data_IF_099133562501
#
_entry.id   IF_099133562501
#
_cell.length_a   1.000
_cell.length_b   1.000
_cell.length_c   1.000
_cell.angle_alpha   90.00
_cell.angle_beta   90.00
_cell.angle_gamma   90.00
#
_symmetry.space_group_name_H-M   'P 1'
#
loop_
_entity.id
_entity.type
_entity.pdbx_description
1 polymer ?
#
# COMPACT_ATOMS: atom_id res chain seq x y z
N UNK A 1 34.02 0.21 50.85
CA UNK A 1 34.74 -0.25 51.61
C UNK A 1 35.84 -0.81 51.31
N UNK A 2 34.99 -2.20 50.86
CA UNK A 2 35.99 -3.91 51.02
C UNK A 2 36.87 -3.49 49.93
N UNK A 3 36.34 -3.00 48.96
CA UNK A 3 37.67 -2.36 47.70
C UNK A 3 38.90 -1.71 48.00
N UNK A 4 38.65 -0.69 48.69
CA UNK A 4 39.56 0.22 49.18
C UNK A 4 40.97 -0.20 49.92
N UNK A 5 40.30 -1.46 51.10
CA UNK A 5 41.26 -1.86 51.63
C UNK A 5 42.30 -3.13 51.33
N UNK A 6 41.72 -4.01 50.23
CA UNK A 6 42.36 -4.60 49.36
C UNK A 6 43.21 -3.69 48.33
N UNK A 7 42.92 -2.72 47.66
CA UNK A 7 43.95 -1.83 47.04
C UNK A 7 45.05 -1.77 47.70
N UNK A 8 44.93 -0.71 48.96
CA UNK A 8 46.26 -0.47 50.24
C UNK A 8 47.15 -1.63 50.31
N UNK A 9 46.78 -3.12 50.78
CA UNK A 9 47.60 -3.76 50.83
C UNK A 9 48.04 -4.13 49.45
N UNK A 10 47.80 -4.65 48.60
CA UNK A 10 48.32 -4.78 47.53
C UNK A 10 49.46 -3.76 46.91
N UNK A 11 49.39 -2.33 47.40
CA UNK A 11 50.53 -1.17 46.84
C UNK A 11 51.66 -1.72 47.96
N UNK A 12 51.23 -1.77 48.88
CA UNK A 12 52.48 -1.91 50.55
C UNK A 12 53.02 -3.77 49.89
N UNK A 13 52.65 -4.03 49.40
CA UNK A 13 53.23 -5.48 49.39
C UNK A 13 54.06 -5.26 48.11
N UNK A 14 53.89 -4.36 46.88
CA UNK A 14 54.70 -3.85 46.02
C UNK A 14 55.73 -3.20 46.40
N UNK A 15 55.85 -2.16 46.96
CA UNK A 15 56.69 -1.60 47.52
C UNK A 15 58.16 -2.10 48.72
N UNK A 16 57.28 -3.26 49.07
CA UNK A 16 58.42 -4.13 49.61
C UNK A 16 59.48 -4.88 49.17
N UNK A 17 58.88 -5.46 47.69
CA UNK A 17 59.73 -6.09 46.71
C UNK A 17 60.54 -5.16 46.22
N UNK A 18 59.81 -3.77 45.77
CA UNK A 18 60.93 -3.16 45.05
C UNK A 18 62.04 -2.42 46.12
N UNK A 19 61.51 -2.13 47.33
CA UNK A 19 63.02 -2.00 48.34
C UNK A 19 63.88 -3.16 48.04
N UNK A 20 63.28 -4.04 48.02
CA UNK A 20 64.43 -5.32 48.34
C UNK A 20 65.10 -5.84 47.13
N UNK A 21 64.57 -5.41 45.76
CA UNK A 21 65.26 -5.49 44.81
C UNK A 21 66.18 -4.48 44.67
N UNK A 22 66.31 -3.08 44.80
CA UNK A 22 67.10 -2.17 44.92
C UNK A 22 68.17 -2.68 45.46
N UNK A 23 67.97 -2.84 47.21
CA UNK A 23 68.90 -3.22 48.21
C UNK A 23 69.80 -4.26 47.47
N UNK A 24 69.44 -5.27 47.02
CA UNK A 24 70.28 -6.96 46.26
C UNK A 24 70.75 -5.93 45.34
N UNK A 25 70.19 -5.14 44.44
CA UNK A 25 71.44 -4.39 43.30
C UNK A 25 72.57 -3.64 43.94
N UNK A 26 72.24 -2.86 45.27
CA UNK A 26 73.11 -2.25 45.33
C UNK A 26 74.42 -2.94 46.25
N UNK A 27 73.79 -4.00 46.63
CA UNK A 27 74.90 -4.84 47.28
C UNK A 27 75.59 -5.56 46.04
N UNK A 28 75.12 -6.20 44.96
CA UNK A 28 75.28 -6.56 43.66
C UNK A 28 76.50 -5.95 42.93
N UNK A 29 76.15 -4.57 43.18
CA UNK A 29 76.84 -3.70 42.49
C UNK A 29 77.84 -3.24 43.49
N UNK A 30 77.90 -3.08 44.38
CA UNK A 30 79.36 -3.02 45.49
C UNK A 30 80.30 -4.11 45.33
N UNK A 31 79.39 -5.32 44.85
CA UNK A 31 80.78 -6.45 45.43
C UNK A 31 81.21 -6.51 44.00
N UNK A 32 80.25 -6.65 43.16
CA UNK A 32 80.76 -6.40 40.90
C UNK A 32 82.14 -4.89 41.11
N UNK A 33 81.71 -3.61 41.59
CA UNK A 33 82.66 -2.68 41.33
C UNK A 33 83.68 -2.08 42.32
N UNK A 34 83.11 -2.59 43.56
CA UNK A 34 84.13 -2.62 44.55
C UNK A 34 84.91 -3.57 44.40
N UNK A 35 84.96 -5.27 44.30
CA UNK A 35 85.75 -6.16 45.20
C UNK A 35 86.37 -6.60 43.36
N UNK A 36 85.38 -7.10 41.99
CA UNK A 36 86.15 -8.19 41.48
C UNK A 36 86.44 -7.09 40.04
N UNK A 37 85.71 -5.66 39.71
CA UNK A 37 86.30 -5.08 39.02
C UNK A 37 88.16 -4.57 39.08
N UNK A 38 88.20 -3.79 40.57
CA UNK A 38 89.75 -3.84 40.79
C UNK A 38 90.70 -5.00 40.77
N UNK A 39 89.82 -6.24 41.45
CA UNK A 39 90.88 -7.30 40.75
C UNK A 39 90.91 -7.53 39.56
N UNK A 40 90.41 -7.48 38.85
CA UNK A 40 90.30 -7.71 37.21
C UNK A 40 91.54 -6.81 36.72
N UNK A 41 91.63 -5.61 37.05
CA UNK A 41 92.12 -4.31 36.43
C UNK A 41 93.93 -4.54 37.18
N UNK A 42 93.82 -5.04 38.40
CA UNK A 42 94.87 -4.79 38.90
C UNK A 42 95.85 -6.02 39.00
N UNK A 43 95.05 -7.58 38.39
CA UNK A 43 95.60 -8.71 38.31
C UNK A 43 95.78 -8.86 36.90
N UNK A 44 97.19 -9.13 36.16
CA UNK A 44 97.22 -9.34 34.90
C UNK A 44 97.40 -10.88 34.62
N UNK A 45 96.44 -11.56 35.28
CA UNK A 45 95.82 -13.07 35.59
C UNK A 45 95.43 -13.58 33.81
N UNK A 46 96.10 -13.92 33.53
CA UNK A 46 95.47 -15.32 32.69
C UNK A 46 95.52 -16.64 33.27
N UNK A 47 94.55 -16.44 33.82
CA UNK A 47 93.66 -17.99 34.88
C UNK A 47 92.51 -17.66 35.01
N UNK A 48 92.47 -19.20 33.75
CA UNK A 48 91.29 -19.60 33.19
C UNK A 48 90.00 -19.85 34.38
N UNK A 49 90.72 -20.00 35.61
CA UNK A 49 89.74 -19.54 36.88
C UNK A 49 88.84 -18.29 36.84
N UNK A 50 89.39 -17.28 36.65
CA UNK A 50 88.32 -15.91 36.94
C UNK A 50 87.73 -16.05 35.60
N UNK A 51 88.07 -16.15 34.46
CA UNK A 51 87.15 -16.43 33.11
C UNK A 51 86.36 -17.88 33.27
N UNK A 52 86.11 -19.17 33.93
CA UNK A 52 85.46 -19.89 34.21
C UNK A 52 84.44 -19.18 35.61
N UNK A 53 84.87 -18.52 36.75
CA UNK A 53 83.86 -18.16 37.96
C UNK A 53 82.97 -16.75 36.66
N UNK A 54 83.33 -16.01 35.91
CA UNK A 54 82.94 -14.68 35.58
C UNK A 54 81.39 -15.42 34.48
N UNK A 55 82.13 -16.55 33.41
CA UNK A 55 81.13 -17.17 33.23
C UNK A 55 79.57 -18.17 33.32
N UNK A 56 80.19 -18.70 34.35
CA UNK A 56 79.13 -19.14 35.27
C UNK A 56 77.91 -17.87 36.01
N UNK A 57 78.79 -17.13 36.61
CA UNK A 57 78.44 -16.00 37.14
C UNK A 57 76.97 -15.53 36.10
N UNK A 58 77.27 -15.11 34.69
CA UNK A 58 76.75 -14.58 33.62
C UNK A 58 75.48 -15.76 33.22
N UNK A 59 75.91 -16.95 32.94
CA UNK A 59 75.13 -18.28 32.88
C UNK A 59 73.87 -17.86 34.17
N UNK A 60 74.30 -17.85 35.02
CA UNK A 60 73.00 -17.86 36.15
C UNK A 60 72.33 -16.77 36.10
N UNK A 61 72.87 -15.15 35.82
CA UNK A 61 72.20 -14.19 35.51
C UNK A 61 70.90 -14.42 34.32
N UNK A 62 71.57 -15.05 33.11
CA UNK A 62 70.92 -15.26 31.62
C UNK A 62 69.56 -16.16 32.34
N UNK A 63 69.77 -17.37 33.25
CA UNK A 63 68.92 -17.80 33.04
C UNK A 63 67.98 -17.40 34.33
N UNK A 64 68.21 -16.75 35.04
CA UNK A 64 67.24 -15.76 36.21
C UNK A 64 66.75 -14.68 35.14
N UNK A 65 67.07 -14.08 34.43
CA UNK A 65 66.54 -13.34 33.36
C UNK A 65 65.27 -13.95 32.66
N UNK A 66 65.64 -15.40 32.07
CA UNK A 66 64.92 -16.11 31.33
C UNK A 66 63.81 -16.65 32.10
N UNK A 67 63.59 -16.98 33.42
CA UNK A 67 62.45 -17.31 34.41
C UNK A 67 61.97 -16.27 34.67
N UNK A 68 62.34 -15.45 34.68
CA UNK A 68 61.62 -13.78 35.05
C UNK A 68 60.46 -13.56 33.83
N UNK A 69 61.13 -13.74 32.43
CA UNK A 69 60.39 -13.03 31.44
C UNK A 69 59.53 -14.67 31.06
N UNK A 70 59.81 -15.31 31.49
CA UNK A 70 58.62 -16.51 31.00
C UNK A 70 57.67 -16.73 32.04
N UNK A 71 58.08 -16.18 33.59
CA UNK A 71 57.22 -15.76 34.60
C UNK A 71 56.24 -14.53 33.93
N UNK A 72 56.71 -13.51 33.80
CA UNK A 72 55.36 -12.49 33.52
C UNK A 72 54.88 -12.79 32.17
N UNK A 73 55.28 -13.49 30.78
CA UNK A 73 54.74 -13.41 29.92
C UNK A 73 54.00 -14.59 30.33
N UNK A 74 54.25 -15.15 31.14
CA UNK A 74 52.73 -16.27 31.75
C UNK A 74 51.50 -15.16 32.66
N UNK A 75 51.98 -14.40 33.78
CA UNK A 75 50.91 -13.22 34.05
C UNK A 75 50.26 -12.60 32.77
N UNK A 76 50.93 -12.35 32.10
CA UNK A 76 50.53 -11.40 30.68
C UNK A 76 49.87 -12.07 30.03
N UNK A 77 49.58 -13.29 29.55
CA UNK A 77 48.81 -14.37 29.02
C UNK A 77 47.44 -14.28 29.62
N UNK A 78 47.50 -14.57 31.30
CA UNK A 78 46.11 -14.56 31.80
C UNK A 78 45.70 -13.67 32.03
N UNK A 79 46.53 -12.48 32.09
CA UNK A 79 45.48 -10.74 32.26
C UNK A 79 44.87 -11.06 30.70
N UNK A 80 45.64 -10.79 30.01
CA UNK A 80 44.74 -11.29 28.40
C UNK A 80 43.62 -11.92 28.22
N UNK A 81 43.33 -13.20 28.91
CA UNK A 81 42.56 -14.11 28.83
C UNK A 81 41.84 -14.02 29.36
N UNK A 82 41.52 -13.07 30.52
CA UNK A 82 40.61 -12.64 31.14
C UNK A 82 40.12 -11.08 30.47
N UNK A 83 40.58 -10.43 30.06
CA UNK A 83 40.24 -9.21 29.31
C UNK A 83 39.94 -9.48 28.39
N UNK A 84 40.05 -10.79 27.41
CA UNK A 84 39.16 -11.33 26.15
C UNK A 84 38.07 -11.83 26.42
N UNK A 85 38.26 -12.51 27.74
CA UNK A 85 36.80 -13.25 28.12
C UNK A 85 35.86 -11.83 28.65
N UNK A 86 36.25 -10.62 29.40
CA UNK A 86 35.24 -9.64 29.53
C UNK A 86 34.73 -8.91 28.19
N UNK A 87 35.91 -8.36 27.34
CA UNK A 87 35.02 -7.91 26.50
C UNK A 87 34.24 -9.25 25.25
N UNK A 88 34.60 -10.49 25.28
CA UNK A 88 33.27 -11.25 25.11
C UNK A 88 32.08 -11.07 25.09
N UNK A 89 32.13 -11.51 26.66
CA UNK A 89 30.68 -10.88 27.47
C UNK A 89 30.08 -9.17 27.23
N UNK A 90 30.88 -8.80 27.49
CA UNK A 90 30.61 -7.25 27.13
C UNK A 90 29.98 -7.26 25.43
N UNK A 91 30.51 -7.44 24.41
CA UNK A 91 30.37 -7.98 23.06
C UNK A 91 28.94 -8.24 23.16
N UNK A 92 28.46 -9.58 23.97
CA UNK A 92 27.47 -10.27 24.07
C UNK A 92 26.21 -9.48 24.07
N UNK A 93 26.60 -9.02 25.28
CA UNK A 93 25.67 -8.03 26.01
C UNK A 93 25.10 -7.07 25.02
N UNK A 94 26.33 -6.14 24.34
CA UNK A 94 25.93 -5.06 23.64
C UNK A 94 24.73 -5.61 22.48
N UNK A 95 25.01 -6.70 22.00
CA UNK A 95 24.57 -7.29 20.47
C UNK A 95 23.38 -7.75 20.75
N UNK A 96 22.93 -8.21 22.53
CA UNK A 96 21.54 -8.83 22.61
C UNK A 96 20.98 -6.88 22.90
N UNK A 97 21.38 -6.20 22.94
CA UNK A 97 20.76 -4.63 23.36
C UNK A 97 20.54 -4.34 21.84
N UNK A 98 21.29 -4.07 21.09
CA UNK A 98 21.08 -3.91 20.07
C UNK A 98 19.87 -4.50 19.03
N UNK A 99 19.71 -6.25 19.14
CA UNK A 99 18.89 -6.84 18.78
C UNK A 99 17.14 -6.45 19.56
N UNK A 100 17.31 -6.21 21.00
CA UNK A 100 16.43 -5.40 21.49
C UNK A 100 15.46 -3.84 20.70
N UNK A 101 16.90 -3.23 20.44
CA UNK A 101 16.45 -1.90 20.13
C UNK A 101 16.00 -1.92 18.30
N UNK A 102 16.74 -3.38 17.55
CA UNK A 102 16.09 -3.23 16.08
C UNK A 102 14.52 -3.44 16.24
N UNK A 103 14.64 -4.40 17.05
CA UNK A 103 12.88 -4.66 17.46
C UNK A 103 12.12 -4.39 17.59
N UNK A 104 12.58 -2.50 18.68
CA UNK A 104 11.70 -1.72 19.27
C UNK A 104 11.41 -0.72 18.13
N UNK A 105 12.32 -0.52 17.56
CA UNK A 105 12.23 0.28 16.03
C UNK A 105 11.50 -0.30 14.61
N UNK A 106 11.84 -1.39 14.83
CA UNK A 106 11.00 -2.26 14.12
C UNK A 106 9.28 -2.18 14.08
N UNK A 107 8.64 -2.47 15.30
CA UNK A 107 7.57 -2.09 15.97
C UNK A 107 7.01 -0.68 16.07
N UNK A 108 8.22 0.20 15.68
CA UNK A 108 7.81 1.39 15.69
C UNK A 108 7.05 2.05 14.15
N UNK A 109 7.95 1.77 13.70
CA UNK A 109 8.18 1.60 12.15
C UNK A 109 6.64 1.36 11.65
N UNK A 110 6.05 -0.16 11.75
CA UNK A 110 4.87 -0.73 11.86
C UNK A 110 3.87 -0.03 12.41
N UNK A 111 3.51 0.78 13.97
CA UNK A 111 2.96 1.27 14.32
C UNK A 111 2.46 2.26 13.37
N UNK A 112 3.76 3.39 12.95
CA UNK A 112 3.69 4.67 12.11
C UNK A 112 3.49 4.55 11.25
N UNK A 113 3.86 3.43 10.48
CA UNK A 113 3.43 2.89 8.57
C UNK A 113 1.78 2.85 8.86
N UNK A 114 1.06 1.92 10.04
CA UNK A 114 -0.17 1.47 10.03
C UNK A 114 -1.14 2.48 10.47
N UNK A 115 -0.86 3.78 10.84
CA UNK A 115 -1.26 4.52 11.60
C UNK A 115 -1.42 5.88 10.26
N UNK A 116 -0.70 5.97 9.40
CA UNK A 116 -0.64 6.76 8.67
C UNK A 116 -1.19 6.58 7.34
N UNK A 117 -1.49 4.99 6.98
CA UNK A 117 -2.45 4.47 6.68
C UNK A 117 -3.94 4.77 6.84
N UNK A 118 -4.07 4.18 7.80
CA UNK A 118 -5.16 4.65 8.63
C UNK A 118 -5.40 6.22 8.31
N UNK A 119 -4.86 7.11 8.75
CA UNK A 119 -5.10 8.66 8.41
C UNK A 119 -5.48 8.98 6.94
N UNK A 120 -4.35 8.04 5.93
CA UNK A 120 -4.96 8.31 4.49
C UNK A 120 -5.98 7.62 4.11
N UNK A 121 -6.21 6.73 4.87
CA UNK A 121 -8.23 5.91 4.21
C UNK A 121 -9.32 7.16 4.68
N UNK A 122 -8.77 7.68 6.13
CA UNK A 122 -10.32 8.72 6.76
C UNK A 122 -10.24 10.26 5.63
N UNK A 123 -8.64 10.47 5.46
CA UNK A 123 -8.67 11.42 4.12
C UNK A 123 -9.60 10.89 2.81
N UNK A 124 -9.43 9.90 2.53
CA UNK A 124 -10.42 9.59 1.12
C UNK A 124 -11.42 9.24 1.54
N UNK A 125 -12.02 9.18 2.53
CA UNK A 125 -13.41 9.22 3.46
C UNK A 125 -13.99 10.02 3.27
N UNK A 126 -13.26 11.20 3.99
CA UNK A 126 -13.85 12.80 3.65
C UNK A 126 -13.76 13.56 2.51
N UNK A 127 -13.28 13.06 1.20
CA UNK A 127 -12.86 13.44 0.41
C UNK A 127 -14.26 13.29 -1.03
N UNK A 128 -14.81 11.95 -0.52
CA UNK A 128 -15.22 11.28 -1.33
C UNK A 128 -16.84 10.22 -1.30
N UNK A 129 -17.26 10.78 0.04
CA UNK A 129 -17.72 10.17 1.07
C UNK A 129 -18.43 8.37 1.27
N UNK A 130 -17.06 8.25 1.40
CA UNK A 130 -17.29 6.23 1.05
C UNK A 130 -16.69 6.42 2.58
N UNK A 131 -16.79 5.14 2.72
CA UNK A 131 -16.40 4.45 4.14
C UNK A 131 -15.76 2.96 3.38
N UNK A 132 -14.61 3.09 4.45
CA UNK A 132 -13.79 1.67 4.38
C UNK A 132 -14.23 0.90 5.23
N UNK A 133 -15.07 -0.15 5.05
CA UNK A 133 -15.45 -1.37 6.27
C UNK A 133 -14.58 -2.34 7.00
N UNK A 134 -13.29 -2.56 5.91
CA UNK A 134 -12.43 -3.64 6.24
C UNK A 134 -10.82 -3.11 6.25
N UNK A 135 -10.68 -1.69 6.61
CA UNK A 135 -9.09 -1.13 6.74
C UNK A 135 -8.04 -1.98 6.92
N UNK A 136 -8.60 -3.03 7.99
CA UNK A 136 -7.34 -3.62 8.69
C UNK A 136 -6.93 -5.03 7.48
N UNK A 137 -8.02 -5.50 6.73
CA UNK A 137 -8.00 -6.38 5.77
C UNK A 137 -6.77 -5.87 4.36
N UNK A 138 -7.37 -4.46 4.18
CA UNK A 138 -6.90 -4.12 2.81
C UNK A 138 -5.54 -3.62 3.67
N UNK A 139 -5.12 -3.17 4.78
CA UNK A 139 -3.74 -3.04 4.86
C UNK A 139 -2.52 -4.35 4.77
N UNK A 140 -3.28 -5.22 5.25
CA UNK A 140 -3.00 -6.90 5.43
C UNK A 140 -2.72 -7.40 3.63
N UNK A 141 -3.58 -6.82 3.28
CA UNK A 141 -3.61 -7.28 1.67
C UNK A 141 -2.41 -6.42 0.87
N UNK A 142 -2.61 -5.12 1.10
CA UNK A 142 -1.65 -4.49 0.11
C UNK A 142 0.02 -4.42 0.75
N UNK A 143 0.48 -4.63 2.44
CA UNK A 143 1.98 -5.37 2.78
C UNK A 143 1.74 -6.71 3.54
N UNK A 144 1.66 -7.27 2.88
CA UNK A 144 1.86 -8.92 4.01
C UNK A 144 3.05 -9.62 4.49
N UNK A 145 3.62 -8.47 4.40
CA UNK A 145 5.12 -8.96 4.57
C UNK A 145 5.21 -7.97 5.84
N UNK A 146 4.39 -6.87 6.40
CA UNK A 146 4.40 -6.21 7.59
C UNK A 146 4.32 -7.02 8.54
N UNK A 147 5.08 -6.08 9.57
CA UNK A 147 4.31 -6.97 11.23
C UNK A 147 5.37 -5.98 12.21
N UNK A 148 5.43 -6.95 13.74
CA UNK A 148 6.16 -6.72 14.84
C UNK A 148 7.59 -6.51 14.02
N UNK A 149 8.28 -7.35 13.23
CA UNK A 149 9.62 -8.00 12.89
C UNK A 149 10.22 -7.32 11.99
N UNK A 150 9.47 -6.44 10.96
CA UNK A 150 9.77 -6.11 9.26
C UNK A 150 8.63 -5.32 8.90
N UNK A 151 8.96 -4.35 8.34
CA UNK A 151 8.06 -3.13 8.38
C UNK A 151 8.74 -2.20 6.88
N UNK A 152 7.84 -2.99 5.54
CA UNK A 152 8.14 -2.19 4.01
C UNK A 152 7.45 -1.11 4.10
N UNK A 153 7.79 -0.46 3.33
CA UNK A 153 7.34 0.60 2.49
C UNK A 153 7.21 0.88 1.53
N UNK A 154 7.19 -0.20 0.17
CA UNK A 154 7.30 -0.12 -1.02
C UNK A 154 7.00 -1.06 -1.16
N UNK A 155 5.87 -1.77 -1.99
CA UNK A 155 5.22 -2.73 -2.72
C UNK A 155 5.77 -2.67 -4.27
N UNK A 156 6.17 -4.20 -4.58
CA UNK A 156 6.98 -3.98 -6.05
C UNK A 156 5.96 -4.24 -6.91
N UNK A 157 5.42 -3.48 -7.95
CA UNK A 157 4.29 -3.43 -8.83
C UNK A 157 4.29 -4.47 -10.39
N UNK A 158 6.39 -4.50 -10.73
CA UNK A 158 6.65 -5.21 -11.66
C UNK A 158 7.24 -6.27 -11.72
N UNK A 159 6.79 -6.94 -10.86
CA UNK A 159 7.60 -8.52 -10.69
C UNK A 159 6.61 -9.53 -11.06
N UNK A 160 6.30 -10.32 -12.63
CA UNK A 160 5.87 -10.91 -12.88
C UNK A 160 5.62 -12.22 -11.67
N UNK A 161 6.94 -12.79 -11.49
CA UNK A 161 7.05 -13.59 -10.42
C UNK A 161 6.56 -14.08 -9.08
N UNK A 162 6.48 -13.14 -8.60
CA UNK A 162 5.57 -12.86 -7.48
C UNK A 162 4.61 -13.78 -7.79
N UNK A 163 3.79 -14.74 -6.92
CA UNK A 163 2.50 -15.30 -6.34
C UNK A 163 1.85 -14.54 -5.58
N UNK A 164 0.62 -14.24 -7.27
CA UNK A 164 -0.87 -12.90 -7.03
C UNK A 164 -1.16 -13.60 -5.39
N UNK A 165 -1.37 -12.82 -4.42
CA UNK A 165 -2.08 -12.96 -3.39
C UNK A 165 -3.39 -12.37 -3.63
N UNK A 166 -4.55 -13.01 -3.51
CA UNK A 166 -5.90 -12.14 -4.27
C UNK A 166 -5.87 -10.83 -3.60
N UNK A 167 -6.61 -9.96 -4.19
CA UNK A 167 -7.01 -8.70 -3.88
C UNK A 167 -5.59 -7.80 -3.62
N UNK A 168 -4.26 -8.08 -3.78
CA UNK A 168 -3.24 -7.59 -3.60
C UNK A 168 -3.42 -6.03 -4.30
N UNK A 169 -1.71 -5.36 -3.99
CA UNK A 169 -1.95 -4.44 -4.69
C UNK A 169 -1.59 -4.52 -6.61
N UNK A 170 -1.05 -5.63 -6.97
CA UNK A 170 -1.24 -5.86 -8.70
C UNK A 170 -2.55 -6.43 -9.07
N UNK A 171 -3.39 -7.27 -8.44
CA UNK A 171 -4.70 -7.66 -8.70
C UNK A 171 -5.41 -6.38 -8.73
N UNK A 172 -5.61 -5.57 -8.02
CA UNK A 172 -5.93 -4.40 -8.15
C UNK A 172 -5.70 -3.67 -9.41
N UNK A 173 -4.69 -3.39 -9.27
CA UNK A 173 -3.89 -2.77 -10.89
C UNK A 173 -4.12 -3.12 -12.07
N UNK A 174 -4.56 -4.45 -12.20
CA UNK A 174 -4.84 -5.14 -12.71
C UNK A 174 -6.33 -5.47 -13.33
N UNK A 175 -6.77 -5.50 -12.50
CA UNK A 175 -8.29 -4.94 -12.66
C UNK A 175 -8.86 -4.13 -13.10
N UNK A 176 -8.07 -3.02 -12.52
CA UNK A 176 -8.21 -1.34 -13.03
C UNK A 176 -8.17 -1.29 -14.70
N UNK A 177 -6.58 -1.42 -15.09
CA UNK A 177 -6.15 -1.79 -16.52
C UNK A 177 -6.98 -2.53 -17.54
N UNK A 178 -7.48 -3.98 -17.01
CA UNK A 178 -8.79 -4.32 -17.63
C UNK A 178 -10.11 -3.88 -17.67
N UNK A 179 -10.64 -2.82 -16.93
CA UNK A 179 -11.47 -2.20 -17.37
C UNK A 179 -11.51 -1.00 -18.26
N UNK A 180 -9.75 -0.58 -17.72
CA UNK A 180 -9.84 0.77 -19.12
C UNK A 180 -9.26 0.52 -20.51
N UNK A 181 -8.56 -0.80 -20.62
CA UNK A 181 -9.06 -1.18 -21.94
C UNK A 181 -10.33 -2.01 -22.50
N UNK A 182 -11.16 -2.34 -21.99
CA UNK A 182 -12.31 -2.21 -22.30
C UNK A 182 -12.77 -1.67 -22.37
N UNK A 183 -12.83 -0.39 -21.83
CA UNK A 183 -13.65 0.73 -22.10
C UNK A 183 -12.60 1.55 -23.61
N UNK A 184 -11.47 1.45 -23.67
CA UNK A 184 -10.89 1.69 -24.63
C UNK A 184 -11.43 1.31 -26.23
N UNK A 185 -11.55 0.18 -26.46
CA UNK A 185 -11.98 -0.55 -27.66
C UNK A 185 -13.93 -0.71 -27.57
N UNK A 186 -14.57 -0.04 -27.10
CA UNK A 186 -15.44 0.05 -26.80
C UNK A 186 -16.19 0.29 -27.94
N UNK A 187 -16.10 1.20 -28.78
CA UNK A 187 -16.63 2.05 -30.09
C UNK A 187 -16.35 0.88 -31.29
N UNK A 188 -15.53 0.28 -30.48
CA UNK A 188 -15.30 -1.03 -32.11
C UNK A 188 -16.82 -2.09 -32.11
N UNK A 189 -17.26 -2.06 -30.84
CA UNK A 189 -18.25 -3.24 -30.56
C UNK A 189 -20.21 -2.46 -31.57
N UNK A 190 -21.01 -3.53 -31.53
CA UNK A 190 -21.81 -3.35 -32.53
C UNK A 190 -23.08 -2.90 -31.01
N UNK A 191 -24.26 -2.59 -31.24
CA UNK A 191 -24.74 -2.39 -30.29
C UNK A 191 -25.27 -3.51 -28.84
N UNK A 192 -25.33 -4.54 -29.55
CA UNK A 192 -25.49 -6.03 -28.81
C UNK A 192 -24.82 -5.97 -28.10
N UNK A 193 -23.05 -6.35 -28.50
CA UNK A 193 -21.88 -6.63 -27.93
C UNK A 193 -21.51 -5.45 -26.84
N UNK A 194 -21.61 -4.29 -27.09
CA UNK A 194 -21.40 -2.97 -26.34
C UNK A 194 -22.25 -3.28 -25.07
N UNK A 195 -23.85 -3.88 -25.05
CA UNK A 195 -24.42 -3.90 -23.90
C UNK A 195 -23.66 -5.03 -22.78
N UNK A 196 -23.52 -6.18 -23.77
CA UNK A 196 -22.69 -7.42 -22.83
C UNK A 196 -21.41 -6.68 -22.12
N UNK A 197 -20.76 -5.91 -22.70
CA UNK A 197 -19.52 -5.82 -22.39
C UNK A 197 -19.89 -4.75 -20.85
N UNK A 198 -20.83 -3.90 -21.40
CA UNK A 198 -20.85 -2.55 -20.18
C UNK A 198 -21.14 -3.53 -19.25
N UNK A 199 -22.43 -4.14 -18.95
CA UNK A 199 -22.73 -5.52 -18.38
C UNK A 199 -21.41 -5.95 -16.99
N UNK A 200 -20.58 -6.37 -18.26
CA UNK A 200 -19.39 -6.90 -17.71
C UNK A 200 -18.20 -5.80 -16.88
N UNK A 201 -18.08 -4.56 -17.32
CA UNK A 201 -17.63 -3.72 -16.61
C UNK A 201 -18.10 -3.15 -15.61
N UNK A 202 -19.78 -3.21 -15.20
CA UNK A 202 -19.84 -3.20 -14.13
C UNK A 202 -19.92 -4.19 -13.08
N UNK A 203 -20.06 -4.75 -13.58
CA UNK A 203 -19.44 -6.44 -11.75
C UNK A 203 -17.85 -5.90 -12.33
N UNK A 204 -16.86 -5.66 -13.03
CA UNK A 204 -15.62 -5.36 -12.86
C UNK A 204 -15.22 -4.16 -11.95
N UNK A 205 -16.39 -3.60 -12.02
CA UNK A 205 -15.99 -2.10 -11.15
C UNK A 205 -16.31 -2.37 -9.74
N UNK A 206 -17.57 -3.43 -9.62
CA UNK A 206 -18.17 -3.43 -8.36
C UNK A 206 -16.91 -5.04 -7.75
N UNK A 207 -16.41 -5.35 -8.27
CA UNK A 207 -15.67 -6.42 -8.11
C UNK A 207 -14.22 -5.48 -7.57
N UNK A 208 -13.58 -4.28 -7.76
CA UNK A 208 -12.81 -3.59 -7.66
C UNK A 208 -13.01 -2.80 -6.51
N UNK A 209 -14.18 -2.48 -5.97
CA UNK A 209 -14.66 -1.87 -5.01
C UNK A 209 -14.56 -2.60 -3.81
N UNK A 210 -15.01 -4.11 -4.69
CA UNK A 210 -14.79 -5.10 -3.34
C UNK A 210 -13.09 -5.44 -2.88
N UNK A 211 -12.51 -5.35 -3.85
CA UNK A 211 -11.09 -5.97 -3.49
C UNK A 211 -10.59 -4.54 -2.30
N UNK A 212 -11.12 -3.29 -2.85
CA UNK A 212 -10.73 -2.04 -2.37
C UNK A 212 -11.17 -2.00 -0.61
N UNK A 213 -11.90 -2.55 -0.22
CA UNK A 213 -12.85 -2.90 0.57
C UNK A 213 -13.70 -1.50 1.23
N UNK A 214 -14.15 -0.99 0.29
CA UNK A 214 -15.22 0.51 0.80
C UNK A 214 -16.64 0.27 -0.02
N UNK A 215 -17.10 1.27 0.67
CA UNK A 215 -18.92 1.55 -0.16
C UNK A 215 -18.95 2.91 -0.18
N UNK A 216 -20.15 3.52 -0.32
CA UNK A 216 -20.43 4.64 -0.72
C UNK A 216 -21.03 4.87 0.67
N UNK A 217 -21.23 6.27 0.84
CA UNK A 217 -21.93 6.73 2.08
C UNK A 217 -22.56 7.70 1.21
N UNK A 218 -22.96 8.15 0.15
CA UNK A 218 -23.62 8.91 -0.49
C UNK A 218 -25.20 8.83 -0.22
N UNK A 219 -25.65 10.04 -0.03
CA UNK A 219 -27.30 9.58 -0.17
C UNK A 219 -27.47 9.69 -1.48
N UNK A 220 -28.59 8.40 -1.72
CA UNK A 220 -29.37 7.96 -3.18
C UNK A 220 -29.62 9.33 -3.98
N UNK A 221 -29.02 9.66 -4.58
CA UNK A 221 -29.26 10.63 -5.70
C UNK A 221 -29.84 9.66 -7.29
N UNK A 222 -30.72 10.74 -7.88
CA UNK A 222 -31.23 10.43 -9.25
C UNK A 222 -30.36 9.74 -10.38
N UNK A 223 -30.87 8.66 -10.75
CA UNK A 223 -29.99 7.93 -11.70
C UNK A 223 -29.00 6.86 -11.06
N UNK A 224 -29.02 6.78 -9.44
CA UNK A 224 -27.60 5.88 -8.98
C UNK A 224 -28.52 4.77 -9.10
N UNK A 225 -28.20 3.56 -9.17
CA UNK A 225 -28.34 2.23 -9.57
C UNK A 225 -27.23 1.92 -8.06
N UNK A 226 -28.42 1.25 -7.03
CA UNK A 226 -28.03 0.83 -6.29
C UNK A 226 -27.92 -0.91 -6.11
N UNK A 227 -26.89 -1.71 -5.95
CA UNK A 227 -26.65 -2.87 -6.13
C UNK A 227 -26.54 -3.45 -5.31
N UNK A 228 -27.58 -4.31 -4.67
CA UNK A 228 -27.32 -5.11 -3.33
C UNK A 228 -26.84 -5.99 -3.05
N UNK A 229 -25.29 -6.63 -2.76
CA UNK A 229 -25.76 -8.04 -2.61
C UNK A 229 -24.67 -8.22 -1.53
N UNK A 230 -25.39 -9.02 -0.89
CA UNK A 230 -25.34 -9.46 0.87
C UNK A 230 -25.07 -8.71 1.83
N UNK A 231 -26.42 -7.45 1.66
CA UNK A 231 -26.36 -6.24 2.54
C UNK A 231 -25.41 -5.22 2.11
N UNK A 232 -24.72 -5.43 1.18
CA UNK A 232 -24.24 -3.88 0.76
C UNK A 232 -24.21 -3.47 -0.29
N UNK A 233 -24.82 -2.06 -0.77
CA UNK A 233 -24.92 -1.26 -1.42
C UNK A 233 -23.93 -0.62 -2.07
N UNK A 234 -23.71 -0.68 -3.86
CA UNK A 234 -22.77 -0.23 -5.00
C UNK A 234 -23.96 0.74 -5.22
N UNK A 235 -23.01 1.79 -5.17
CA UNK A 235 -23.88 3.02 -6.28
C UNK A 235 -22.99 3.25 -7.15
N UNK A 236 -23.80 3.38 -8.19
CA UNK A 236 -23.53 3.78 -9.77
C UNK A 236 -24.63 4.39 -10.60
N UNK A 237 -23.88 6.35 -10.65
CA UNK A 237 -24.85 6.67 -11.42
C UNK A 237 -25.08 6.75 -13.06
N UNK A 238 -26.44 6.45 -13.41
CA UNK A 238 -26.37 6.08 -14.73
C UNK A 238 -25.96 7.36 -15.93
N UNK A 239 -26.16 8.34 -14.87
CA UNK A 239 -25.65 9.81 -15.89
C UNK A 239 -24.00 10.29 -15.37
N UNK A 240 -23.69 10.29 -14.89
CA UNK A 240 -22.14 10.40 -14.35
C UNK A 240 -21.68 8.96 -13.99
N UNK A 241 -21.48 8.20 -15.13
CA UNK A 241 -20.68 6.61 -14.37
C UNK A 241 -19.09 7.02 -14.51
N UNK A 242 -19.11 7.56 -14.92
CA UNK A 242 -17.27 8.22 -14.94
C UNK A 242 -17.08 8.36 -13.58
N UNK A 243 -18.18 8.93 -12.83
CA UNK A 243 -17.62 9.29 -11.39
C UNK A 243 -17.48 8.28 -10.66
N UNK A 244 -17.87 7.51 -10.18
CA UNK A 244 -17.61 5.90 -9.66
C UNK A 244 -16.40 5.57 -9.62
N UNK A 245 -16.37 5.81 -11.03
CA UNK A 245 -14.92 5.25 -11.54
C UNK A 245 -13.70 5.90 -11.06
N UNK A 246 -13.56 7.17 -11.74
CA UNK A 246 -12.56 8.35 -11.00
C UNK A 246 -12.57 8.46 -10.03
N UNK A 247 -13.43 8.52 -8.61
CA UNK A 247 -13.35 7.52 -7.04
C UNK A 247 -12.47 6.98 -6.91
N UNK A 248 -12.73 5.96 -7.52
CA UNK A 248 -11.98 4.17 -7.51
C UNK A 248 -10.34 4.52 -8.04
N UNK A 249 -10.60 5.62 -8.80
CA UNK A 249 -9.07 5.55 -9.66
C UNK A 249 -8.20 6.49 -8.40
N UNK A 250 -8.65 7.41 -7.98
CA UNK A 250 -8.09 8.32 -6.97
C UNK A 250 -7.59 7.59 -6.09
N UNK A 251 -9.13 6.98 -5.30
CA UNK A 251 -8.35 5.80 -4.27
C UNK A 251 -7.10 5.10 -4.59
N UNK A 252 -6.70 4.21 -6.05
CA UNK A 252 -6.04 3.32 -6.29
C UNK A 252 -4.64 4.11 -6.20
N UNK A 253 -4.90 5.50 -7.07
CA UNK A 253 -3.45 6.52 -7.05
C UNK A 253 -2.83 6.80 -5.83
N UNK A 254 -4.08 7.36 -4.58
CA UNK A 254 -3.69 7.33 -3.23
C UNK A 254 -2.68 6.44 -2.40
N UNK A 255 -3.19 5.22 -2.63
CA UNK A 255 -2.45 3.58 -2.17
C UNK A 255 -1.42 3.51 -3.16
N UNK A 256 -1.46 4.29 -4.28
CA UNK A 256 -0.10 3.76 -5.33
C UNK A 256 1.61 4.67 -4.68
N UNK A 257 0.86 5.78 -4.48
CA UNK A 257 1.55 6.73 -3.93
C UNK A 257 2.12 6.47 -2.44
N UNK A 258 1.10 6.22 -1.33
CA UNK A 258 1.58 5.50 -0.28
C UNK A 258 2.44 4.37 -0.35
N UNK A 259 2.16 3.64 -0.78
CA UNK A 259 3.20 2.50 -1.17
C UNK A 259 4.40 3.08 -2.00
N UNK A 260 4.99 4.31 -2.38
CA UNK A 260 6.14 4.14 -2.84
C UNK A 260 6.27 3.75 -4.10
N UNK A 261 5.05 3.89 -4.92
CA UNK A 261 4.95 3.56 -6.02
C UNK A 261 4.39 4.97 -7.11
N UNK A 262 4.54 5.56 -8.38
CA UNK A 262 3.93 6.81 -8.95
C UNK A 262 2.45 6.57 -8.78
N UNK A 263 2.24 8.14 -9.36
CA UNK A 263 0.38 8.36 -9.83
C UNK A 263 0.26 7.48 -10.90
N UNK A 264 -1.13 7.61 -10.99
CA UNK A 264 -1.94 6.56 -11.97
C UNK A 264 -1.85 7.59 -13.23
N UNK A 265 -1.77 7.68 -14.39
CA UNK A 265 -1.80 8.40 -15.69
C UNK A 265 -2.84 9.07 -15.65
N UNK A 266 -3.26 9.98 -16.36
CA UNK A 266 -4.79 10.33 -16.56
C UNK A 266 -6.00 9.43 -17.19
N UNK A 267 -6.66 9.56 -16.66
CA UNK A 267 -7.77 8.61 -17.12
C UNK A 267 -8.22 8.62 -18.46
N UNK A 268 -9.03 7.24 -19.16
CA UNK A 268 -9.73 7.67 -20.64
C UNK A 268 -10.75 7.91 -20.19
N UNK A 269 -11.22 8.81 -20.47
CA UNK A 269 -12.90 9.64 -20.37
C UNK A 269 -13.98 9.15 -21.18
N UNK A 270 -13.81 7.75 -21.59
CA UNK A 270 -14.86 7.39 -22.52
C UNK A 270 -15.95 6.86 -22.21
N UNK A 271 -16.54 6.63 -20.70
CA UNK A 271 -17.49 5.94 -20.29
C UNK A 271 -18.94 6.29 -20.25
N UNK A 272 -19.08 7.96 -20.48
CA UNK A 272 -20.15 8.93 -20.55
C UNK A 272 -20.48 9.33 -21.58
N UNK A 273 -20.25 8.45 -22.95
CA UNK A 273 -21.00 8.16 -24.36
C UNK A 273 -22.41 8.02 -23.67
N UNK A 274 -23.37 9.04 -24.39
CA UNK A 274 -24.55 8.24 -24.50
C UNK A 274 -25.13 6.98 -24.50
N UNK A 275 -24.45 6.46 -25.75
CA UNK A 275 -24.72 5.05 -25.65
C UNK A 275 -24.15 4.00 -24.73
N UNK A 276 -23.81 4.41 -23.97
CA UNK A 276 -22.77 3.87 -22.64
C UNK A 276 -23.95 3.66 -21.50
N UNK A 277 -24.20 4.55 -21.79
CA UNK A 277 -24.93 5.37 -20.40
C UNK A 277 -26.75 4.37 -20.76
N UNK A 278 -26.85 4.51 -22.20
CA UNK A 278 -28.22 3.56 -22.63
C UNK A 278 -27.77 2.11 -22.32
N UNK A 279 -26.42 1.52 -22.62
CA UNK A 279 -26.38 0.44 -22.96
C UNK A 279 -26.07 -0.27 -21.05
N UNK A 280 -25.52 0.68 -20.30
CA UNK A 280 -25.95 0.34 -18.51
C UNK A 280 -27.35 0.01 -18.28
N UNK A 281 -27.85 1.18 -19.10
CA UNK A 281 -29.40 1.23 -18.45
C UNK A 281 -30.46 -0.11 -18.91
N UNK A 282 -30.23 -0.68 -20.07
CA UNK A 282 -30.43 -1.67 -20.76
C UNK A 282 -29.62 -3.06 -20.06
N UNK A 283 -28.65 -2.95 -19.84
CA UNK A 283 -28.08 -4.41 -18.59
C UNK A 283 -28.95 -4.66 -17.81
N UNK A 284 -29.19 -3.46 -16.96
CA UNK A 284 -29.75 -3.65 -15.73
C UNK A 284 -31.21 -4.10 -15.33
N UNK A 285 -32.09 -3.68 -16.50
CA UNK A 285 -33.28 -4.57 -16.79
C UNK A 285 -33.55 -6.20 -16.86
N UNK A 286 -32.57 -7.15 -17.39
CA UNK A 286 -33.16 -8.23 -17.49
C UNK A 286 -32.80 -9.34 -16.59
N UNK A 287 -31.44 -8.93 -15.71
CA UNK A 287 -30.45 -9.64 -14.92
C UNK A 287 -31.50 -10.15 -13.51
N UNK A 288 -31.81 -9.56 -12.50
CA UNK A 288 -33.35 -9.44 -11.60
C UNK A 288 -33.48 -8.22 -10.69
N UNK A 289 -34.43 -7.82 -11.01
CA UNK A 289 -35.02 -6.62 -10.48
C UNK A 289 -34.73 -6.85 -8.45
N UNK A 290 -34.79 -7.93 -8.21
CA UNK A 290 -34.50 -7.81 -6.66
C UNK A 290 -33.43 -7.57 -6.28
N UNK A 291 -32.48 -6.96 -7.48
CA UNK A 291 -31.10 -6.62 -6.49
C UNK A 291 -30.53 -5.39 -7.35
N UNK A 292 -31.71 -4.46 -7.97
CA UNK A 292 -30.96 -3.29 -8.20
C UNK A 292 -32.60 -2.20 -8.01
N UNK A 293 -32.31 -1.23 -7.86
CA UNK A 293 -32.74 -0.30 -7.38
C UNK A 293 -32.46 1.47 -8.16
N UNK A 294 -33.34 1.78 -8.84
CA UNK A 294 -33.31 3.09 -9.57
C UNK A 294 -34.01 4.31 -8.86
N UNK A 295 -33.03 5.32 -7.33
CA UNK A 295 -33.81 6.29 -7.46
C UNK A 295 -33.96 7.15 -8.37
N UNK A 296 -35.34 7.73 -8.18
CA UNK A 296 -35.75 8.51 -9.12
C UNK A 296 -36.36 10.10 -8.66
N UNK A 297 -36.81 10.27 -7.12
CA UNK A 297 -37.31 10.59 -6.09
C UNK A 297 -37.21 12.24 -6.03
N UNK A 298 -36.22 12.71 -6.84
CA UNK A 298 -36.17 14.13 -6.97
C UNK A 298 -36.15 14.44 -8.37
N UNK A 299 -35.91 13.55 -9.70
CA UNK A 299 -35.84 14.46 -11.44
C UNK A 299 -36.12 15.94 -11.24
N UNK A 300 -34.85 16.53 -11.67
CA UNK A 300 -35.07 18.05 -12.01
C UNK A 300 -34.51 18.53 -12.77
N UNK A 301 -33.25 17.79 -13.71
CA UNK A 301 -33.56 18.22 -15.09
C UNK A 301 -34.17 17.79 -16.48
N UNK A 302 -34.74 18.98 -17.36
CA UNK A 302 -34.81 18.37 -18.71
C UNK A 302 -34.56 17.49 -19.29
N UNK A 303 -32.92 17.38 -19.35
CA UNK A 303 -31.99 16.62 -19.50
C UNK A 303 -31.79 14.94 -19.53
N UNK A 304 -32.32 14.63 -17.72
CA UNK A 304 -32.69 13.46 -17.55
C UNK A 304 -33.89 12.93 -17.72
N UNK A 305 -35.11 13.71 -17.35
CA UNK A 305 -36.28 13.55 -18.03
C UNK A 305 -36.38 12.97 -19.38
N UNK A 306 -35.88 13.60 -20.04
CA UNK A 306 -35.44 13.36 -21.65
C UNK A 306 -34.77 12.11 -21.85
N UNK A 307 -33.90 11.74 -21.39
CA UNK A 307 -33.38 10.45 -21.37
C UNK A 307 -33.83 9.66 -20.55
N UNK A 308 -34.68 9.45 -19.70
CA UNK A 308 -35.56 8.68 -19.15
C UNK A 308 -36.62 8.11 -20.12
N UNK A 309 -36.88 9.38 -20.80
CA UNK A 309 -38.06 9.34 -21.80
C UNK A 309 -38.19 8.82 -22.40
N UNK A 310 -36.69 8.66 -23.43
CA UNK A 310 -35.94 8.43 -24.59
C UNK A 310 -35.97 6.84 -24.17
N UNK A 311 -35.38 6.37 -23.28
CA UNK A 311 -35.26 5.67 -22.90
C UNK A 311 -36.41 4.32 -22.68
N UNK A 312 -37.65 4.87 -22.08
CA UNK A 312 -38.81 3.86 -22.14
C UNK A 312 -39.25 4.12 -22.92
N UNK A 313 -39.47 4.83 -24.00
CA UNK A 313 -40.24 4.66 -25.41
C UNK A 313 -39.49 3.98 -26.01
N UNK A 314 -37.37 3.57 -26.63
CA UNK A 314 -36.87 2.77 -26.56
C UNK A 314 -37.05 1.10 -26.11
N UNK A 315 -37.64 1.15 -24.84
CA UNK A 315 -38.01 0.15 -24.18
C UNK A 315 -39.57 -0.43 -24.46
N UNK A 316 -40.44 0.58 -24.20
CA UNK A 316 -41.81 0.34 -25.03
C UNK A 316 -41.74 -0.46 -26.27
N UNK A 317 -41.21 0.03 -27.31
CA UNK A 317 -40.96 -0.43 -28.76
C UNK A 317 -40.40 -1.75 -29.12
N UNK A 318 -39.67 -1.96 -28.03
CA UNK A 318 -38.08 -3.27 -28.00
C UNK A 318 -38.99 -4.44 -27.07
N UNK A 319 -39.95 -3.48 -26.16
CA UNK A 319 -40.91 -4.83 -25.26
C UNK A 319 -42.04 -5.50 -26.27
N UNK A 320 -42.73 -4.86 -27.15
CA UNK A 320 -43.71 -5.11 -28.44
C UNK A 320 -42.65 -6.41 -28.97
N UNK A 321 -41.78 -5.86 -29.35
CA UNK A 321 -41.07 -7.74 -30.31
C UNK A 321 -40.72 -8.55 -29.29
N UNK A 322 -40.27 -8.36 -28.04
CA UNK A 322 -39.91 -9.08 -26.88
C UNK A 322 -41.13 -10.61 -26.77
N UNK A 323 -42.30 -9.55 -26.42
CA UNK A 323 -43.46 -10.01 -25.92
C UNK A 323 -43.94 -10.66 -26.40
N UNK A 324 -43.64 -11.41 -27.61
CA UNK A 324 -44.39 -12.07 -28.62
C UNK A 324 -43.18 -13.17 -28.65
N UNK A 325 -42.16 -13.66 -27.45
CA UNK A 325 -41.20 -14.73 -27.05
C UNK A 325 -41.25 -15.30 -25.77
N UNK A 326 -42.07 -14.76 -24.82
CA UNK A 326 -41.66 -14.83 -23.39
C UNK A 326 -43.05 -14.17 -22.78
N UNK A 327 -43.84 -14.29 -22.53
CA UNK A 327 -44.81 -14.42 -22.07
C UNK A 327 -44.95 -13.42 -20.74
N UNK A 328 -43.85 -14.15 -19.59
CA UNK A 328 -44.25 -14.00 -18.36
C UNK A 328 -43.24 -13.16 -17.44
N UNK A 329 -43.05 -12.34 -17.98
CA UNK A 329 -41.86 -11.20 -17.64
C UNK A 329 -41.45 -9.83 -18.46
N UNK A 330 -41.84 -8.71 -18.19
CA UNK A 330 -41.61 -8.23 -18.98
C UNK A 330 -42.41 -6.42 -17.94
N UNK A 331 -43.41 -6.05 -17.74
CA UNK A 331 -44.02 -4.60 -17.35
C UNK A 331 -43.96 -4.52 -16.05
N UNK A 332 -44.17 -5.40 -15.59
CA UNK A 332 -43.89 -5.46 -13.82
C UNK A 332 -42.94 -5.29 -13.31
N UNK A 333 -41.52 -5.70 -14.34
CA UNK A 333 -40.18 -5.77 -13.38
C UNK A 333 -39.80 -4.08 -13.99
N UNK A 334 -40.05 -3.86 -14.42
CA UNK A 334 -39.57 -2.05 -15.16
C UNK A 334 -40.46 -1.43 -13.97
N UNK A 335 -41.87 -1.37 -13.80
CA UNK A 335 -42.80 -0.89 -12.89
C UNK A 335 -42.20 -1.11 -11.58
N UNK A 336 -41.62 -1.98 -11.19
CA UNK A 336 -40.68 -2.81 -10.00
C UNK A 336 -39.52 -1.73 -9.38
N UNK A 337 -38.92 -1.36 -11.40
CA UNK A 337 -37.70 -0.63 -10.63
C UNK A 337 -37.59 1.00 -10.90
N UNK A 338 -39.01 1.72 -10.79
CA UNK A 338 -39.53 2.63 -11.17
C UNK A 338 -40.41 2.54 -8.82
N UNK A 339 -39.67 3.41 -8.34
CA UNK A 339 -39.89 2.94 -6.94
C UNK A 339 -41.01 3.44 -6.01
N UNK A 340 -41.84 4.46 -7.24
CA UNK A 340 -43.62 4.50 -6.48
C UNK A 340 -44.54 4.95 -8.13
N UNK A 341 -46.04 4.24 -7.86
CA UNK A 341 -46.88 4.89 -8.68
C UNK A 341 -46.89 6.31 -8.94
N UNK A 342 -46.41 7.53 -8.17
CA UNK A 342 -46.36 9.17 -8.46
C UNK A 342 -45.12 8.79 -9.55
N UNK A 343 -44.35 8.11 -9.43
CA UNK A 343 -42.67 8.35 -10.32
C UNK A 343 -43.36 8.08 -11.99
N UNK A 344 -44.06 6.74 -12.02
CA UNK A 344 -44.76 6.29 -13.04
C UNK A 344 -45.41 7.37 -13.90
N UNK A 345 -46.45 7.55 -12.74
CA UNK A 345 -47.43 8.51 -13.44
C UNK A 345 -46.31 10.04 -13.72
N UNK A 346 -45.88 10.32 -12.96
CA UNK A 346 -45.15 11.86 -13.33
C UNK A 346 -44.00 11.79 -14.89
N UNK A 347 -43.38 10.65 -14.86
CA UNK A 347 -42.38 10.42 -15.85
C UNK A 347 -43.55 10.61 -16.84
N UNK A 348 -45.00 9.65 -17.12
CA UNK A 348 -45.70 9.78 -18.21
C UNK A 348 -46.49 11.02 -18.18
N UNK A 349 -46.81 11.75 -17.40
CA UNK A 349 -46.86 13.39 -17.33
C UNK A 349 -46.13 13.88 -18.52
N UNK A 350 -44.97 13.58 -17.63
CA UNK A 350 -43.56 14.76 -18.95
C UNK A 350 -43.47 14.16 -19.89
N UNK A 351 -43.51 12.69 -20.07
CA UNK A 351 -43.87 12.32 -21.47
C UNK A 351 -44.50 12.51 -22.82
N UNK A 352 -46.06 12.49 -22.10
CA UNK A 352 -47.23 13.14 -22.72
C UNK A 352 -46.81 15.01 -23.00
N UNK A 353 -46.29 15.76 -21.96
CA UNK A 353 -46.08 17.13 -22.12
C UNK A 353 -45.02 16.98 -23.23
N UNK A 354 -43.98 16.20 -23.14
CA UNK A 354 -42.84 16.40 -24.34
C UNK A 354 -43.03 16.04 -25.71
N UNK A 355 -44.25 14.72 -25.60
CA UNK A 355 -44.89 14.82 -27.18
C UNK A 355 -45.56 15.51 -27.50
N UNK A 356 -46.38 16.56 -26.87
CA UNK A 356 -47.42 17.30 -26.92
C UNK A 356 -46.34 18.77 -27.48
N UNK A 357 -45.10 18.79 -26.67
CA UNK A 357 -44.23 19.82 -27.42
C UNK A 357 -43.63 19.35 -28.57
N UNK A 358 -43.47 18.23 -28.67
CA UNK A 358 -42.76 17.42 -29.92
C UNK A 358 -43.82 17.94 -31.20
N UNK A 359 -44.68 17.58 -30.87
CA UNK A 359 -46.45 17.43 -31.77
C UNK A 359 -46.48 19.21 -31.95
N UNK A 360 -46.36 20.25 -31.10
CA UNK A 360 -46.40 21.34 -31.49
C UNK A 360 -45.41 22.22 -32.02
N UNK A 361 -43.96 21.57 -31.46
CA UNK A 361 -42.64 21.90 -32.50
C UNK A 361 -42.98 21.25 -34.04
N UNK A 362 -43.19 20.10 -34.15
CA UNK A 362 -43.47 19.22 -35.66
C UNK A 362 -44.78 20.80 -36.35
N UNK A 363 -45.82 20.62 -35.76
CA UNK A 363 -46.87 21.73 -36.25
C UNK A 363 -46.29 23.08 -36.64
N UNK A 364 -45.51 23.53 -35.64
CA UNK A 364 -44.65 24.97 -36.01
C UNK A 364 -43.70 24.73 -37.64
N UNK A 365 -43.04 23.74 -37.35
CA UNK A 365 -42.54 22.97 -38.40
C UNK A 365 -43.06 23.07 -40.00
N UNK A 366 -44.44 22.67 -39.60
CA UNK A 366 -45.40 22.32 -40.60
C UNK A 366 -46.06 23.90 -41.28
N UNK A 367 -46.01 24.69 -40.23
CA UNK A 367 -45.85 26.25 -40.75
C UNK A 367 -44.14 26.96 -41.46
N UNK A 368 -43.47 26.21 -41.21
CA UNK A 368 -42.01 26.45 -41.77
C UNK A 368 -41.72 25.85 -43.37
N UNK A 369 -42.88 25.33 -44.22
CA UNK A 369 -42.97 25.17 -45.13
C UNK A 369 -41.75 26.01 -46.46
N UNK A 370 -42.27 27.34 -46.27
CA UNK A 370 -41.48 28.48 -47.27
C UNK A 370 -40.24 29.23 -46.79
N UNK A 371 -39.47 28.42 -46.24
CA UNK A 371 -38.03 28.79 -46.13
C UNK A 371 -37.07 27.72 -46.00
N UNK A 372 -36.43 26.99 -47.36
CA UNK A 372 -35.73 25.95 -47.96
C UNK A 372 -34.43 25.74 -46.86
N UNK A 373 -33.51 26.27 -45.55
CA UNK A 373 -32.95 25.87 -45.11
C UNK A 373 -33.36 25.57 -43.70
N UNK A 374 -34.70 25.96 -43.21
CA UNK A 374 -35.10 25.56 -42.32
C UNK A 374 -36.04 24.03 -42.34
N UNK A 375 -36.28 24.19 -43.38
CA UNK A 375 -37.42 22.58 -43.79
C UNK A 375 -35.86 21.76 -43.93
N UNK A 376 -34.79 21.88 -44.41
CA UNK A 376 -33.84 20.92 -44.49
C UNK A 376 -33.54 20.43 -42.74
N UNK A 377 -33.66 21.72 -41.83
CA UNK A 377 -33.04 21.21 -40.56
C UNK A 377 -34.46 20.50 -39.87
N UNK A 378 -35.60 20.53 -40.06
CA UNK A 378 -36.68 20.17 -39.44
C UNK A 378 -37.08 19.02 -39.81
N UNK A 379 -36.95 18.37 -41.31
CA UNK A 379 -36.92 17.45 -42.15
C UNK A 379 -36.18 16.29 -41.25
N UNK A 380 -34.65 16.77 -41.22
CA UNK A 380 -33.80 15.87 -40.46
C UNK A 380 -34.51 15.59 -38.82
N UNK A 381 -34.81 16.65 -37.87
CA UNK A 381 -35.53 15.95 -36.91
C UNK A 381 -36.77 15.20 -36.85
N UNK A 382 -37.51 15.89 -38.04
CA UNK A 382 -38.49 14.76 -38.04
C UNK A 382 -38.45 13.53 -38.61
N UNK A 383 -37.18 13.04 -39.00
CA UNK A 383 -36.69 11.98 -39.51
C UNK A 383 -35.77 10.80 -38.32
N UNK A 384 -35.52 11.59 -37.09
CA UNK A 384 -34.57 11.45 -36.43
C UNK A 384 -35.40 10.98 -35.29
N UNK A 385 -36.57 11.69 -35.26
CA UNK A 385 -37.73 11.28 -34.19
C UNK A 385 -38.93 11.02 -34.61
N UNK A 386 -39.41 10.32 -36.12
CA UNK A 386 -40.61 9.64 -36.37
C UNK A 386 -40.72 8.53 -36.03
N UNK A 387 -39.12 7.63 -35.68
CA UNK A 387 -39.47 6.16 -35.18
C UNK A 387 -39.89 6.09 -33.80
N UNK A 388 -39.84 7.23 -33.12
CA UNK A 388 -40.07 7.58 -31.55
C UNK A 388 -41.28 7.86 -31.61
N UNK A 389 -41.96 8.17 -32.25
CA UNK A 389 -43.67 7.79 -32.32
C UNK A 389 -44.46 6.57 -33.10
#
# INVERSE_FOLDING_TARGET
MKNTTKEITNKIKENKWFIFTVLLSAVFGMILGGVTLPYFFYSNIESKEVANWSSVLAAVGTLGTLIFLIRESFRTKKEQKQIRKEQRVYQEKQDKLWDEQNKLIAFQRYTGHRESFEKLLSNIEKAHELNFYDSEKLYRNLFPNNGFSQCDFKIETKNPKNPKKPNDLNDILQALNYIEEKLSIMDRFNKYERQNKICDIVFDIFRLRSMLYFDFEKKEEIGDISLEFKGKHFVLNIFSPSESLNIIRDVISKLLIFSGNGSLPPSLNNINNSWNRSALLSAMIPTSPKHYSLSIESVTSNREISFLCEWFLFMDNHISDYVHTNEKYKYNDVAQLLLSKRDVEKIISESVRLKAKVGECLEVLGKIENDDNKFKHAKRIKERYSDLI
#
